data_IF_784099311412
#
_entry.id   IF_784099311412
#
_cell.length_a   1.000
_cell.length_b   1.000
_cell.length_c   1.000
_cell.angle_alpha   90.00
_cell.angle_beta   90.00
_cell.angle_gamma   90.00
#
_symmetry.space_group_name_H-M   'P 1'
#
loop_
_entity.id
_entity.type
_entity.pdbx_description
1 polymer ?
#
# COMPACT_ATOMS: atom_id res chain seq x y z
N UNK A 1 3.78 10.20 17.09
CA UNK A 1 4.74 10.57 17.86
C UNK A 1 6.19 10.24 17.38
N UNK A 2 5.92 8.61 17.09
CA UNK A 2 7.29 8.03 16.80
C UNK A 2 7.53 8.54 14.71
N UNK A 3 9.22 8.63 14.67
CA UNK A 3 9.31 9.29 13.37
C UNK A 3 9.26 10.84 13.01
N UNK A 4 8.76 11.50 14.15
CA UNK A 4 8.40 13.17 13.91
C UNK A 4 9.80 13.33 13.44
N UNK A 5 10.73 13.42 14.13
CA UNK A 5 11.80 14.08 13.74
C UNK A 5 12.78 13.73 12.14
N UNK A 6 12.25 12.53 11.37
CA UNK A 6 12.82 11.99 10.26
C UNK A 6 11.67 12.66 9.48
N UNK A 7 10.94 13.39 9.94
CA UNK A 7 10.16 13.61 8.04
C UNK A 7 10.55 15.01 8.06
N UNK A 8 10.92 14.69 6.60
CA UNK A 8 11.15 15.83 5.56
C UNK A 8 10.67 17.19 5.42
N UNK A 9 9.29 17.65 5.31
CA UNK A 9 8.59 18.58 5.45
C UNK A 9 6.88 18.50 6.06
N UNK A 10 6.72 19.65 6.81
CA UNK A 10 5.59 19.58 7.60
C UNK A 10 4.30 19.48 5.97
N UNK A 11 4.28 19.87 5.14
CA UNK A 11 3.85 19.93 3.62
C UNK A 11 3.58 18.24 3.57
N UNK A 12 4.37 17.27 3.63
CA UNK A 12 3.99 15.94 3.45
C UNK A 12 2.68 15.71 3.69
N UNK A 13 1.71 15.05 2.93
CA UNK A 13 0.84 13.94 3.13
C UNK A 13 0.36 12.58 4.64
N UNK A 14 -0.61 13.66 4.79
CA UNK A 14 -0.94 12.62 6.27
C UNK A 14 -0.08 10.89 6.18
N UNK A 15 -0.46 10.44 4.91
CA UNK A 15 0.25 8.88 5.28
C UNK A 15 1.91 8.82 4.34
N UNK A 16 2.32 9.56 4.43
CA UNK A 16 3.41 10.04 3.97
C UNK A 16 3.82 9.83 5.59
N UNK A 17 3.73 10.90 6.52
CA UNK A 17 4.08 11.36 7.99
C UNK A 17 3.85 9.96 8.42
N UNK A 18 2.74 9.23 8.79
CA UNK A 18 2.51 7.77 9.02
C UNK A 18 3.58 6.85 8.52
N UNK A 19 3.92 6.46 7.84
CA UNK A 19 5.30 6.01 7.45
C UNK A 19 6.52 5.90 8.28
N UNK A 20 6.82 7.32 8.21
CA UNK A 20 7.80 7.27 8.72
C UNK A 20 7.84 6.64 10.86
N UNK A 21 6.61 6.89 11.54
CA UNK A 21 6.57 6.02 12.36
C UNK A 21 6.08 4.37 12.38
N UNK A 22 5.55 3.98 11.20
CA UNK A 22 5.71 2.49 10.93
C UNK A 22 7.15 1.73 11.50
N UNK A 23 7.96 2.60 10.52
CA UNK A 23 9.24 2.52 10.17
C UNK A 23 10.20 2.62 11.71
N UNK A 24 9.83 3.60 12.34
CA UNK A 24 10.78 3.30 13.88
C UNK A 24 10.04 2.77 14.80
N UNK A 25 8.93 2.25 14.50
CA UNK A 25 8.10 1.82 15.08
C UNK A 25 8.90 0.16 14.83
N UNK A 26 9.15 -0.55 13.73
CA UNK A 26 9.71 -1.59 13.35
C UNK A 26 11.38 -1.72 14.24
N UNK A 27 12.27 -0.60 13.66
CA UNK A 27 13.48 -0.47 14.18
C UNK A 27 13.39 -0.73 16.14
N UNK A 28 12.55 -0.24 16.60
CA UNK A 28 12.28 -0.13 18.07
C UNK A 28 12.01 -1.74 18.34
N UNK A 29 11.48 -2.49 17.83
CA UNK A 29 11.07 -3.86 17.67
C UNK A 29 12.49 -4.72 17.20
N UNK A 30 13.40 -4.14 17.19
CA UNK A 30 14.89 -4.57 16.35
C UNK A 30 14.98 -5.09 15.70
N UNK A 31 13.81 -4.80 14.56
CA UNK A 31 14.06 -5.60 13.20
C UNK A 31 14.98 -5.36 12.54
N UNK A 32 15.67 -6.39 12.26
CA UNK A 32 17.21 -5.98 11.16
C UNK A 32 16.72 -6.18 9.84
N UNK A 33 15.69 -7.00 9.31
CA UNK A 33 14.99 -6.80 8.28
C UNK A 33 13.87 -5.69 7.95
N UNK A 34 13.76 -4.80 6.85
CA UNK A 34 12.50 -4.21 6.14
C UNK A 34 12.54 -4.21 4.50
N UNK A 35 11.60 -5.05 4.19
CA UNK A 35 11.20 -4.46 3.10
C UNK A 35 9.70 -3.92 2.84
N UNK A 36 10.33 -2.78 1.71
CA UNK A 36 9.51 -1.79 1.83
C UNK A 36 9.44 -1.48 0.50
N UNK A 37 8.80 -1.70 -0.59
CA UNK A 37 9.19 -1.81 -2.09
C UNK A 37 8.62 -0.38 -2.48
N UNK A 38 8.83 0.12 -3.36
CA UNK A 38 8.85 1.47 -4.23
C UNK A 38 7.42 0.82 -5.35
N UNK A 39 6.26 1.49 -5.34
CA UNK A 39 5.13 0.87 -6.14
C UNK A 39 4.73 1.89 -7.16
N UNK A 40 5.30 2.17 -8.57
CA UNK A 40 4.94 2.66 -8.82
C UNK A 40 3.44 2.88 -9.86
N UNK A 41 3.20 1.11 -9.98
CA UNK A 41 1.61 0.94 -10.67
C UNK A 41 1.03 0.10 -10.32
N UNK A 42 -0.03 0.68 -9.72
CA UNK A 42 -1.27 -0.41 -9.48
C UNK A 42 -1.92 -0.98 -10.71
N UNK A 43 -2.87 -2.44 -10.41
CA UNK A 43 -3.82 -3.28 -11.01
C UNK A 43 -4.41 -2.38 -11.61
N UNK A 44 -4.57 -1.77 -13.18
CA UNK A 44 -5.49 -1.29 -13.65
C UNK A 44 -7.62 -1.83 -13.15
N UNK A 45 -8.03 -1.08 -12.25
CA UNK A 45 -9.29 -1.71 -11.60
C UNK A 45 -10.36 -1.09 -12.58
N UNK A 46 -10.45 0.27 -13.22
CA UNK A 46 -11.07 0.48 -14.29
C UNK A 46 -10.61 0.76 -15.91
N UNK A 47 -10.87 -0.10 -16.12
CA UNK A 47 -10.81 -0.41 -17.56
C UNK A 47 -10.59 0.83 -18.81
N UNK A 48 -11.27 1.47 -18.83
CA UNK A 48 -11.39 2.84 -19.27
C UNK A 48 -10.57 3.33 -19.10
N UNK A 49 -9.76 3.18 -18.15
CA UNK A 49 -8.74 4.72 -17.34
C UNK A 49 -7.70 4.29 -18.24
N UNK A 50 -6.85 6.15 -18.39
CA UNK A 50 -5.98 6.50 -18.93
C UNK A 50 -4.28 5.85 -18.62
N UNK A 51 -4.77 5.63 -17.52
CA UNK A 51 -3.70 4.99 -16.66
C UNK A 51 -3.50 4.54 -15.47
N UNK A 52 -2.82 3.72 -14.55
CA UNK A 52 -3.03 3.16 -13.48
C UNK A 52 -1.40 3.39 -12.40
N UNK A 53 -1.20 5.20 -12.91
CA UNK A 53 -0.23 5.29 -11.76
C UNK A 53 -0.73 5.31 -10.19
N UNK A 54 0.26 4.97 -9.56
CA UNK A 54 0.22 5.61 -8.36
C UNK A 54 0.36 7.26 -7.96
N UNK A 55 0.30 7.67 -6.61
CA UNK A 55 0.82 9.08 -7.00
C UNK A 55 2.30 8.93 -6.40
N UNK A 56 3.20 10.23 -6.51
CA UNK A 56 4.43 10.47 -7.24
C UNK A 56 4.83 10.29 -5.62
N UNK A 57 4.09 10.77 -4.19
CA UNK A 57 4.85 10.35 -2.83
C UNK A 57 4.08 9.15 -2.46
N UNK A 58 3.63 8.28 -2.64
CA UNK A 58 3.53 6.91 -2.24
C UNK A 58 4.33 6.08 -3.58
N UNK A 59 4.46 6.33 -4.91
CA UNK A 59 5.78 5.65 -5.39
C UNK A 59 6.93 6.12 -4.90
N UNK A 60 7.62 7.02 -4.01
CA UNK A 60 8.70 7.57 -3.08
C UNK A 60 9.06 7.44 -2.35
N UNK A 61 7.90 6.81 -1.38
CA UNK A 61 7.59 6.60 0.45
C UNK A 61 9.32 5.85 0.65
N UNK A 62 9.77 4.89 0.32
CA UNK A 62 10.60 4.27 0.33
C UNK A 62 11.82 4.85 -0.11
N UNK A 63 12.13 5.47 -1.44
CA UNK A 63 13.26 6.34 -1.30
C UNK A 63 13.30 7.52 -0.34
N UNK A 64 12.24 7.98 0.41
CA UNK A 64 11.92 9.47 1.41
C UNK A 64 12.64 8.38 2.67
N UNK A 65 11.97 7.52 3.48
CA UNK A 65 12.46 6.99 4.22
C UNK A 65 14.07 6.78 4.23
N UNK A 66 14.37 5.93 2.66
CA UNK A 66 15.93 5.90 3.37
C UNK A 66 16.75 6.81 3.34
N UNK A 67 16.59 7.90 3.10
CA UNK A 67 17.32 9.31 2.85
C UNK A 67 16.90 10.09 3.93
N UNK A 68 15.67 9.83 5.05
CA UNK A 68 15.38 10.93 6.14
C UNK A 68 15.35 9.56 7.35
N UNK A 69 15.64 8.64 7.09
CA UNK A 69 15.78 7.61 8.68
C UNK A 69 16.83 7.68 8.78
N UNK A 70 17.22 8.24 9.88
CA UNK A 70 18.92 8.07 10.47
C UNK A 70 18.84 6.59 10.78
N UNK A 71 18.33 6.16 11.75
CA UNK A 71 18.49 4.90 12.62
C UNK A 71 18.56 3.87 11.66
N UNK A 72 17.95 3.97 10.03
CA UNK A 72 18.44 2.78 9.76
C UNK A 72 19.82 2.28 9.07
N UNK A 73 20.85 3.60 9.22
CA UNK A 73 22.13 3.09 8.69
C UNK A 73 22.94 2.87 10.56
N UNK A 74 22.54 3.68 11.76
CA UNK A 74 22.89 3.52 13.01
C UNK A 74 22.77 2.53 13.48
N UNK A 75 21.70 1.79 13.57
CA UNK A 75 21.34 -0.12 13.77
C UNK A 75 21.66 -1.01 12.78
N UNK A 76 22.11 -0.51 11.50
CA UNK A 76 22.96 -1.52 10.55
C UNK A 76 21.29 -2.50 10.04
N UNK A 77 20.42 -1.85 9.97
CA UNK A 77 19.02 -2.29 9.31
C UNK A 77 18.80 -2.91 8.18
N UNK A 78 18.87 -4.15 7.23
CA UNK A 78 18.72 -4.10 5.92
C UNK A 78 17.38 -3.66 5.47
N UNK A 79 17.28 -2.33 4.97
CA UNK A 79 16.20 -1.59 4.35
C UNK A 79 16.57 -2.20 2.21
N UNK A 80 15.02 -3.02 2.26
CA UNK A 80 15.35 -3.29 0.14
C UNK A 80 13.97 -2.60 0.40
N UNK A 81 14.22 -1.87 -0.97
CA UNK A 81 13.54 -1.22 -1.28
C UNK A 81 13.34 -1.21 -3.13
N UNK A 82 12.99 -1.93 -3.37
CA UNK A 82 12.67 -2.37 -4.79
C UNK A 82 11.39 -1.99 -5.68
N UNK A 83 11.63 -1.57 -7.37
CA UNK A 83 10.65 -1.44 -7.53
C UNK A 83 9.85 -2.54 -8.36
N UNK A 84 8.02 -2.17 -7.53
CA UNK A 84 7.54 -3.23 -7.91
C UNK A 84 6.31 -3.26 -8.39
N UNK A 85 5.54 -3.46 -9.58
CA UNK A 85 4.42 -3.17 -10.18
C UNK A 85 3.54 -4.04 -9.84
N UNK A 86 2.72 -3.32 -9.31
CA UNK A 86 0.93 -4.43 -9.42
C UNK A 86 0.28 -4.51 -10.35
N UNK A 87 0.56 -4.12 -11.79
CA UNK A 87 -0.28 -4.13 -13.16
C UNK A 87 -1.04 -5.22 -12.77
N UNK A 88 -0.09 -6.37 -12.70
CA UNK A 88 -0.83 -8.15 -12.36
C UNK A 88 -0.24 -8.71 -11.88
N UNK A 89 -0.33 -9.84 -11.84
CA UNK A 89 0.10 -10.65 -10.98
C UNK A 89 1.37 -11.29 -11.69
N UNK A 90 1.67 -11.53 -12.68
CA UNK A 90 2.69 -12.28 -13.17
C UNK A 90 4.03 -11.47 -13.44
N UNK A 91 3.86 -10.11 -13.39
CA UNK A 91 4.46 -8.96 -13.54
C UNK A 91 5.34 -8.90 -11.99
N UNK A 92 4.28 -9.06 -11.27
CA UNK A 92 4.70 -8.73 -9.42
C UNK A 92 5.46 -10.05 -9.03
N UNK A 93 4.62 -10.87 -9.46
CA UNK A 93 5.85 -12.27 -9.15
C UNK A 93 6.88 -12.94 -9.96
N UNK A 94 7.42 -12.23 -11.29
CA UNK A 94 8.65 -12.06 -12.04
C UNK A 94 9.41 -11.48 -10.75
N UNK A 95 8.85 -9.81 -10.61
CA UNK A 95 9.71 -9.39 -10.05
C UNK A 95 10.49 -9.60 -8.74
N UNK A 96 9.24 -10.47 -8.03
CA UNK A 96 9.71 -10.72 -6.83
C UNK A 96 10.91 -12.11 -6.04
N UNK A 97 10.43 -12.85 -7.60
CA UNK A 97 11.60 -13.85 -7.76
C UNK A 97 12.67 -13.40 -7.72
N UNK A 98 13.19 -12.33 -8.91
CA UNK A 98 14.42 -11.60 -8.79
C UNK A 98 14.54 -10.71 -7.36
N UNK A 99 13.96 -10.16 -6.77
CA UNK A 99 14.15 -9.48 -5.19
C UNK A 99 14.97 -10.98 -4.47
N UNK A 100 14.36 -12.25 -4.66
CA UNK A 100 14.19 -12.77 -3.60
C UNK A 100 15.33 -14.18 -3.95
N UNK A 101 15.18 -14.88 -4.96
CA UNK A 101 15.65 -15.48 -5.87
C UNK A 101 17.30 -15.28 -6.46
N UNK A 102 17.75 -14.38 -7.47
CA UNK A 102 18.34 -13.77 -8.17
C UNK A 102 18.74 -12.17 -7.43
N UNK A 103 19.18 -11.99 -6.29
CA UNK A 103 19.37 -10.95 -5.80
C UNK A 103 20.45 -10.42 -6.69
N UNK A 104 21.21 -10.68 -7.68
CA UNK A 104 22.32 -10.43 -8.29
C UNK A 104 21.61 -9.49 -9.67
N UNK A 105 20.57 -9.56 -9.89
CA UNK A 105 20.07 -8.77 -11.10
C UNK A 105 19.43 -7.36 -10.51
N UNK A 106 18.84 -7.30 -9.76
CA UNK A 106 18.85 -5.80 -8.77
C UNK A 106 19.71 -5.45 -7.73
N UNK A 107 20.72 -5.94 -8.14
CA UNK A 107 22.11 -4.33 -7.49
C UNK A 107 21.45 -2.93 -7.00
N UNK A 108 21.31 -2.47 -7.67
CA UNK A 108 20.96 -1.08 -7.68
C UNK A 108 19.65 -0.53 -6.72
N UNK A 109 18.75 -2.01 -6.71
CA UNK A 109 17.50 -1.43 -6.06
C UNK A 109 17.92 -1.51 -4.22
N UNK A 110 18.82 -2.35 -4.50
CA UNK A 110 19.66 -2.98 -2.90
C UNK A 110 20.61 -1.97 -2.36
N UNK A 111 20.51 -0.82 -2.05
CA UNK A 111 21.25 0.04 -1.44
C UNK A 111 21.85 -0.32 0.13
N UNK A 112 23.07 -0.94 0.25
CA UNK A 112 23.36 -1.71 1.71
C UNK A 112 23.22 -0.60 2.68
N UNK A 113 22.98 -0.60 3.24
CA UNK A 113 22.62 0.52 4.89
C UNK A 113 23.71 0.29 6.07
N UNK A 114 24.54 1.17 6.59
CA UNK A 114 25.51 1.12 7.57
C UNK A 114 26.12 -0.56 7.38
N UNK A 115 26.79 -1.21 7.77
CA UNK A 115 27.60 -2.45 7.82
C UNK A 115 26.95 -3.45 6.85
N UNK A 116 25.78 -3.22 5.37
CA UNK A 116 25.38 -4.25 5.11
C UNK A 116 26.04 -3.91 3.55
N UNK A 117 26.67 -5.21 3.06
CA UNK A 117 27.77 -5.29 1.76
C UNK A 117 26.75 -6.27 1.05
N UNK A 118 26.80 -5.90 -0.31
CA UNK A 118 26.05 -7.06 -1.02
C UNK A 118 26.45 -8.49 -0.89
N UNK A 119 27.79 -8.99 -0.66
CA UNK A 119 28.35 -10.18 -0.10
C UNK A 119 27.44 -10.77 1.56
N UNK A 120 27.73 -9.78 2.62
CA UNK A 120 26.61 -10.04 3.43
C UNK A 120 25.24 -10.34 3.05
N UNK A 121 24.48 -9.60 2.39
CA UNK A 121 23.49 -9.65 1.62
C UNK A 121 23.02 -10.78 1.21
N UNK A 122 24.22 -11.59 0.01
CA UNK A 122 24.34 -12.76 -0.63
C UNK A 122 24.04 -13.38 -0.03
N UNK A 123 24.64 -13.61 1.58
CA UNK A 123 24.83 -14.76 2.37
C UNK A 123 23.29 -15.17 3.20
N UNK A 124 22.73 -13.81 3.48
CA UNK A 124 21.40 -13.94 3.88
C UNK A 124 20.38 -14.51 3.11
N UNK A 125 20.77 -13.90 1.66
CA UNK A 125 19.85 -14.73 0.96
C UNK A 125 20.17 -16.53 0.38
N UNK A 126 21.37 -16.74 0.63
CA UNK A 126 21.85 -17.60 0.83
C UNK A 126 21.27 -18.89 2.16
N UNK A 127 21.13 -17.82 2.89
CA UNK A 127 20.41 -18.55 4.57
C UNK A 127 18.61 -18.68 4.46
N UNK A 128 18.44 -17.53 3.96
CA UNK A 128 16.65 -17.88 3.48
C UNK A 128 16.46 -18.85 2.58
N UNK A 129 17.35 -19.05 1.88
CA UNK A 129 17.12 -20.01 0.41
C UNK A 129 15.59 -20.75 0.12
N UNK A 130 15.10 -19.54 -0.61
CA UNK A 130 13.92 -19.32 -1.16
C UNK A 130 13.79 -19.72 -2.46
N UNK A 131 12.91 -20.79 -2.81
CA UNK A 131 12.85 -21.69 -4.41
C UNK A 131 11.95 -20.50 -4.98
N UNK A 132 12.04 -20.53 -6.73
CA UNK A 132 10.79 -19.81 -7.21
C UNK A 132 9.85 -19.82 -6.76
N UNK A 133 9.46 -21.43 -6.83
CA UNK A 133 8.20 -22.24 -6.42
C UNK A 133 7.41 -21.58 -5.41
N UNK A 134 8.55 -21.10 -4.23
CA UNK A 134 7.58 -20.93 -2.89
C UNK A 134 7.72 -19.69 -2.96
N UNK A 135 8.07 -18.66 -3.86
CA UNK A 135 7.97 -17.11 -4.00
C UNK A 135 6.35 -17.05 -4.93
N UNK A 136 6.79 -17.80 -6.17
CA UNK A 136 5.51 -18.18 -6.81
C UNK A 136 4.09 -18.37 -6.29
N UNK A 137 4.40 -19.74 -5.19
CA UNK A 137 2.91 -19.80 -4.44
C UNK A 137 2.33 -18.61 -3.70
N UNK A 138 3.38 -18.25 -2.89
CA UNK A 138 3.35 -17.41 -1.90
C UNK A 138 2.84 -15.90 -2.65
N UNK A 139 3.07 -15.69 -3.62
CA UNK A 139 2.46 -13.76 -4.55
C UNK A 139 1.14 -14.37 -5.14
N UNK A 140 1.33 -15.93 -4.99
CA UNK A 140 -0.64 -16.22 -6.20
C UNK A 140 -1.31 -16.24 -4.48
N UNK A 141 -0.75 -16.72 -4.09
CA UNK A 141 -2.02 -16.75 -2.82
C UNK A 141 -2.12 -15.34 -1.80
N UNK A 142 -1.46 -14.24 -2.16
CA UNK A 142 -1.87 -12.85 -1.31
C UNK A 142 -2.29 -12.46 -2.96
N UNK A 143 -1.66 -12.46 -4.14
CA UNK A 143 -2.81 -12.05 -5.33
C UNK A 143 -4.51 -12.42 -4.79
N UNK A 144 -5.10 -13.53 -4.79
CA UNK A 144 -5.97 -14.11 -4.79
C UNK A 144 -6.68 -13.52 -3.27
N UNK A 145 -6.10 -13.22 -2.39
CA UNK A 145 -6.49 -12.71 -0.93
C UNK A 145 -6.77 -11.15 -1.07
N UNK A 146 -6.06 -10.40 -1.70
CA UNK A 146 -6.18 -8.87 -2.13
C UNK A 146 -7.58 -9.08 -3.26
N UNK A 147 -7.71 -9.72 -3.93
CA UNK A 147 -8.69 -10.08 -5.29
C UNK A 147 -10.01 -10.04 -3.98
N UNK A 148 -9.86 -11.35 -2.98
CA UNK A 148 -11.03 -11.52 -2.49
C UNK A 148 -11.42 -10.53 -1.13
N UNK A 149 -10.58 -9.51 -0.56
CA UNK A 149 -10.64 -8.54 0.47
C UNK A 149 -11.73 -7.84 -0.49
N UNK A 150 -10.97 -7.23 -1.85
CA UNK A 150 -12.06 -6.34 -2.37
C UNK A 150 -13.28 -6.97 -2.42
N UNK A 151 -13.44 -7.93 -3.17
CA UNK A 151 -15.23 -8.56 -3.47
C UNK A 151 -15.68 -8.18 -1.96
N UNK A 152 -15.27 -8.89 -0.62
CA UNK A 152 -15.70 -8.57 0.79
C UNK A 152 -16.20 -7.52 1.18
N UNK A 153 -15.67 -6.04 0.65
CA UNK A 153 -15.66 -4.71 0.38
C UNK A 153 -17.15 -4.22 -0.15
N UNK A 154 -17.11 -5.17 -1.33
CA UNK A 154 -18.16 -5.15 -2.32
C UNK A 154 -19.36 -5.57 -2.01
N UNK A 155 -19.53 -6.58 -1.54
CA UNK A 155 -20.48 -7.31 -0.91
C UNK A 155 -20.73 -6.42 0.68
N UNK A 156 -19.89 -6.46 1.10
CA UNK A 156 -20.05 -5.31 2.54
C UNK A 156 -20.88 -4.14 2.49
N UNK A 157 -21.13 -3.40 1.41
CA UNK A 157 -21.47 -2.36 0.61
C UNK A 157 -22.91 -3.43 0.07
N UNK A 158 -23.45 -4.14 -0.87
CA UNK A 158 -24.32 -4.33 -1.08
C UNK A 158 -25.30 -4.78 -0.34
N UNK A 159 -24.63 -5.83 0.94
CA UNK A 159 -25.45 -5.96 2.32
C UNK A 159 -26.27 -4.23 3.03
N UNK A 160 -25.39 -3.57 2.99
CA UNK A 160 -25.57 -2.69 3.88
C UNK A 160 -27.17 -1.84 3.08
N UNK A 161 -26.82 -1.82 1.81
CA UNK A 161 -27.84 -1.33 0.53
C UNK A 161 -29.09 -1.88 0.81
N UNK A 162 -29.08 -3.12 1.01
CA UNK A 162 -30.15 -4.02 1.09
C UNK A 162 -31.11 -3.97 2.12
N UNK A 163 -30.13 -3.61 3.05
CA UNK A 163 -31.13 -3.51 4.21
C UNK A 163 -31.38 -2.07 4.33
N UNK A 164 -30.96 -1.00 4.02
CA UNK A 164 -31.52 0.21 4.01
C UNK A 164 -32.90 0.42 3.63
N UNK A 165 -32.31 -0.55 2.18
CA UNK A 165 -34.23 -0.61 1.86
C UNK A 165 -34.94 -1.41 2.09
N UNK A 166 -34.95 -2.21 3.16
CA UNK A 166 -35.64 -3.45 3.51
C UNK A 166 -36.31 -2.20 5.14
N UNK A 167 -35.31 -1.12 5.56
CA UNK A 167 -35.75 -0.76 6.98
C UNK A 167 -36.28 0.50 6.57
N UNK A 168 -35.95 1.11 5.71
CA UNK A 168 -36.59 2.67 5.14
C UNK A 168 -35.36 3.87 6.05
N UNK A 169 -34.12 3.48 6.20
CA UNK A 169 -32.82 3.64 6.62
C UNK A 169 -32.37 4.70 5.05
N UNK A 170 -31.81 5.68 5.55
CA UNK A 170 -31.09 6.51 5.03
C UNK A 170 -29.45 6.24 4.92
N UNK A 171 -28.55 6.33 3.86
CA UNK A 171 -27.21 6.28 3.98
C UNK A 171 -26.29 7.61 3.27
N UNK A 172 -24.91 7.78 3.62
CA UNK A 172 -23.96 8.58 2.94
C UNK A 172 -23.14 7.68 3.12
N UNK A 173 -23.08 8.39 1.48
CA UNK A 173 -21.27 7.49 1.11
C UNK A 173 -20.32 8.86 1.17
N UNK A 174 -19.31 8.10 2.24
CA UNK A 174 -18.00 9.34 2.27
C UNK A 174 -16.88 8.88 1.31
N UNK A 175 -17.00 9.68 0.54
CA UNK A 175 -16.11 9.74 -0.95
C UNK A 175 -14.54 10.13 -0.47
N UNK A 176 -13.81 9.75 -0.88
CA UNK A 176 -12.30 10.44 -0.60
C UNK A 176 -11.40 8.89 -0.59
N UNK A 177 -10.04 9.19 -0.27
CA UNK A 177 -9.19 8.48 -0.41
C UNK A 177 -9.18 7.31 0.42
N UNK A 178 -8.81 6.11 0.35
CA UNK A 178 -8.59 5.04 1.18
C UNK A 178 -8.23 5.22 2.99
N UNK A 179 -7.24 5.73 2.62
CA UNK A 179 -6.78 6.22 4.11
C UNK A 179 -7.73 7.54 4.81
N UNK A 180 -8.81 7.85 4.06
CA UNK A 180 -9.90 8.77 4.84
C UNK A 180 -10.50 8.11 5.72
N UNK A 181 -10.81 6.44 5.62
CA UNK A 181 -11.11 5.99 6.97
C UNK A 181 -10.66 5.36 7.96
N UNK A 182 -9.10 5.94 8.39
CA UNK A 182 -8.38 6.08 9.29
C UNK A 182 -9.41 6.65 10.36
N UNK A 183 -9.19 6.12 11.61
CA UNK A 183 -9.61 6.94 12.51
C UNK A 183 -9.20 8.41 13.13
N UNK A 184 -8.26 8.58 12.83
CA UNK A 184 -7.24 9.58 12.98
C UNK A 184 -7.38 10.68 12.19
N UNK A 185 -7.67 10.19 10.71
CA UNK A 185 -7.74 11.26 10.25
C UNK A 185 -9.04 11.58 10.27
N UNK A 186 -10.71 10.70 10.34
CA UNK A 186 -11.92 11.23 9.94
C UNK A 186 -12.52 11.70 11.26
N UNK A 187 -11.77 11.71 12.52
CA UNK A 187 -12.05 12.13 13.82
C UNK A 187 -13.30 11.99 14.27
N UNK A 188 -13.70 10.56 14.17
CA UNK A 188 -15.04 10.53 14.42
C UNK A 188 -16.39 10.91 13.60
N UNK A 189 -15.99 11.04 11.94
CA UNK A 189 -16.85 11.51 11.51
C UNK A 189 -18.17 10.04 10.71
N UNK A 190 -17.85 9.14 10.49
CA UNK A 190 -18.64 8.15 10.85
C UNK A 190 -19.79 7.92 11.91
N UNK A 191 -18.87 7.85 12.83
CA UNK A 191 -19.95 7.73 14.74
C UNK A 191 -20.39 8.68 14.61
N UNK A 192 -20.15 10.20 14.29
CA UNK A 192 -21.51 11.37 14.18
C UNK A 192 -22.33 10.78 13.43
N UNK A 193 -22.22 10.29 12.07
CA UNK A 193 -23.03 9.94 10.66
C UNK A 193 -24.03 8.76 11.33
N UNK A 194 -23.50 7.45 11.86
CA UNK A 194 -24.33 6.82 12.37
C UNK A 194 -25.05 6.82 13.95
N UNK A 195 -24.92 8.06 14.74
CA UNK A 195 -25.71 8.44 15.67
C UNK A 195 -27.03 9.12 15.31
N UNK A 196 -26.78 9.85 13.94
CA UNK A 196 -28.18 10.35 13.19
C UNK A 196 -29.01 9.14 12.72
N UNK A 197 -28.54 8.18 13.07
CA UNK A 197 -29.40 6.62 12.37
C UNK A 197 -29.03 7.04 11.08
N UNK A 198 -27.90 7.20 10.07
CA UNK A 198 -27.61 7.16 9.07
C UNK A 198 -26.57 5.75 9.00
N UNK A 199 -26.53 4.83 7.70
CA UNK A 199 -25.58 4.12 7.29
C UNK A 199 -24.37 4.91 6.58
N UNK A 200 -23.43 4.58 6.90
CA UNK A 200 -22.09 4.92 6.33
C UNK A 200 -21.85 3.94 5.55
N UNK A 201 -21.37 4.36 4.18
CA UNK A 201 -20.74 3.56 2.66
C UNK A 201 -19.52 4.41 2.73
N UNK A 202 -18.84 3.44 2.28
CA UNK A 202 -16.98 4.13 1.68
C UNK A 202 -17.60 4.17 0.24
N UNK A 203 -16.76 4.55 -0.80
CA UNK A 203 -16.77 4.74 -2.13
C UNK A 203 -16.19 3.73 -3.00
N UNK A 204 -15.54 2.32 -2.55
CA UNK A 204 -14.93 1.42 -2.68
C UNK A 204 -15.62 0.21 -2.44
N UNK A 205 -16.63 0.43 -1.21
CA UNK A 205 -18.16 -0.12 -1.29
C UNK A 205 -18.79 -0.37 -1.57
N UNK A 206 -19.45 0.44 -2.79
CA UNK A 206 -20.54 0.53 -3.97
C UNK A 206 -20.39 1.11 -5.00
N UNK A 207 -18.90 1.64 -5.47
CA UNK A 207 -18.56 2.14 -6.92
C UNK A 207 -18.94 1.40 -7.94
N UNK A 208 -18.13 0.15 -8.06
CA UNK A 208 -18.77 -0.76 -8.66
C UNK A 208 -20.23 -1.23 -9.40
N UNK A 209 -21.08 -0.74 -8.41
CA UNK A 209 -22.51 -0.72 -8.67
C UNK A 209 -23.05 0.62 -9.88
N UNK A 210 -22.15 1.46 -10.22
CA UNK A 210 -22.60 2.60 -10.95
C UNK A 210 -22.27 2.61 -12.32
N UNK A 211 -22.16 2.71 -13.53
CA UNK A 211 -21.20 2.85 -14.66
C UNK A 211 -20.92 4.75 -14.56
N UNK A 212 -19.27 4.60 -14.39
CA UNK A 212 -19.10 5.93 -14.20
C UNK A 212 -18.78 6.79 -15.98
N UNK A 213 -19.62 8.00 -15.87
CA UNK A 213 -19.57 8.30 -17.51
C UNK A 213 -17.92 9.54 -17.18
N UNK A 214 -17.18 9.04 -18.15
CA UNK A 214 -15.85 9.85 -17.26
C UNK A 214 -16.05 11.03 -18.81
N UNK A 215 -16.12 12.37 -17.97
CA UNK A 215 -15.60 13.16 -18.54
C UNK A 215 -14.35 14.13 -18.28
N UNK A 216 -13.55 13.39 -17.72
CA UNK A 216 -12.59 14.55 -16.88
C UNK A 216 -11.10 13.95 -17.07
N UNK A 217 -10.38 14.72 -17.49
CA UNK A 217 -8.71 14.32 -17.83
C UNK A 217 -7.89 14.09 -16.23
N UNK A 218 -8.81 14.36 -14.88
CA UNK A 218 -8.06 13.86 -13.91
C UNK A 218 -8.13 12.93 -13.34
N UNK A 219 -9.42 11.98 -14.09
CA UNK A 219 -9.83 10.81 -13.26
C UNK A 219 -8.49 9.68 -13.99
N UNK A 220 -8.67 10.21 -15.38
CA UNK A 220 -7.29 10.02 -16.27
C UNK A 220 -6.02 9.63 -15.31
N UNK A 221 -5.56 10.32 -14.66
CA UNK A 221 -4.29 10.37 -13.70
C UNK A 221 -3.90 9.79 -12.74
N UNK A 222 -5.49 9.17 -11.72
CA UNK A 222 -4.72 8.74 -10.60
C UNK A 222 -5.91 7.48 -10.40
N UNK A 223 -5.62 6.32 -10.36
CA UNK A 223 -6.33 5.21 -10.20
C UNK A 223 -7.43 5.74 -9.00
N UNK A 224 -7.84 5.77 -8.42
CA UNK A 224 -8.46 6.19 -6.80
C UNK A 224 -9.50 7.23 -7.32
N UNK A 225 -10.67 7.52 -8.57
CA UNK A 225 -11.34 8.02 -8.33
C UNK A 225 -12.50 7.78 -9.74
#
# INVERSE_FOLDING_TARGET
>A
EMGIESIPSESECYPAKLVHGHIEWLIAKDQKFIFYPCIPYERNETPDAGNHYNCPMVTSYAENIKNNVENLEEKSILFMKPFLAFTNEKILTDQLCKVFVHPKDIQDSIKPAGDWTLEKIGEKFKEWNFTEKEIREAAHLAWEELLQSRKDIEEKGEETLMWMEKTGNRGIVLAGRPYHADPEIHHGIPELITSFNFAVLTEDSISHLAEVKRPIIVTDQWMYH
#
